data_IF_629455112676
#
_entry.id   IF_629455112676
#
_cell.length_a   1.000
_cell.length_b   1.000
_cell.length_c   1.000
_cell.angle_alpha   90.00
_cell.angle_beta   90.00
_cell.angle_gamma   90.00
#
_symmetry.space_group_name_H-M   'P 1'
#
loop_
_entity.id
_entity.type
_entity.pdbx_description
1 polymer ?
#
# COMPACT_ATOMS: atom_id res chain seq x y z
N UNK A 1 4.92 -18.92 -16.70
CA UNK A 1 3.88 -19.66 -16.12
C UNK A 1 3.49 -19.79 -14.84
N UNK A 2 2.78 -19.36 -14.20
CA UNK A 2 2.41 -18.92 -12.73
C UNK A 2 1.68 -20.48 -12.49
N UNK A 3 2.60 -21.39 -11.00
CA UNK A 3 2.36 -22.63 -10.86
C UNK A 3 0.90 -22.43 -9.81
N UNK A 4 -0.25 -22.60 -10.63
CA UNK A 4 -1.13 -23.22 -9.65
C UNK A 4 -1.41 -24.69 -9.60
N UNK A 5 -0.89 -25.09 -8.78
CA UNK A 5 -1.03 -26.47 -8.27
C UNK A 5 -2.32 -26.57 -7.69
N UNK A 6 -2.76 -27.76 -7.35
CA UNK A 6 -4.06 -28.68 -7.06
C UNK A 6 -4.12 -27.50 -5.88
N UNK A 7 -3.56 -27.92 -4.82
CA UNK A 7 -2.95 -27.68 -3.64
C UNK A 7 -3.00 -25.94 -3.60
N UNK A 8 -2.69 -24.88 -4.44
CA UNK A 8 -2.74 -23.64 -4.36
C UNK A 8 -4.56 -23.74 -4.52
N UNK A 9 -5.19 -24.29 -4.77
CA UNK A 9 -6.65 -23.78 -5.41
C UNK A 9 -7.59 -24.06 -3.93
N UNK A 10 -6.80 -24.81 -3.34
CA UNK A 10 -7.83 -25.18 -1.97
C UNK A 10 -7.40 -23.51 -1.41
N UNK A 11 -6.29 -23.39 -1.14
CA UNK A 11 -5.60 -22.02 -0.22
C UNK A 11 -6.46 -21.07 -0.90
N UNK A 12 -6.64 -20.47 -1.87
CA UNK A 12 -7.59 -19.52 -2.80
C UNK A 12 -8.56 -18.59 -1.64
N UNK A 13 -9.83 -19.69 -1.02
CA UNK A 13 -11.24 -19.02 -0.40
C UNK A 13 -9.76 -18.79 0.82
N UNK A 14 -9.34 -19.34 1.30
CA UNK A 14 -8.70 -19.00 2.83
C UNK A 14 -7.71 -17.47 2.85
N UNK A 15 -7.20 -17.84 1.46
CA UNK A 15 -6.09 -16.48 1.09
C UNK A 15 -7.35 -14.81 0.90
N UNK A 16 -8.33 -15.27 0.71
CA UNK A 16 -9.51 -14.52 0.11
C UNK A 16 -9.83 -13.92 0.97
N UNK A 17 -10.42 -14.97 2.34
CA UNK A 17 -11.24 -14.17 3.42
C UNK A 17 -9.92 -13.68 4.63
N UNK A 18 -8.80 -13.56 4.22
CA UNK A 18 -8.02 -12.83 4.95
C UNK A 18 -7.51 -11.40 4.59
N UNK A 19 -7.34 -11.54 3.01
CA UNK A 19 -7.46 -10.31 2.12
C UNK A 19 -9.38 -9.08 2.45
N UNK A 20 -10.03 -10.30 2.46
CA UNK A 20 -11.41 -9.23 2.82
C UNK A 20 -11.59 -8.59 4.09
N UNK A 21 -10.64 -8.88 4.74
CA UNK A 21 -10.54 -8.10 6.46
C UNK A 21 -10.09 -6.60 6.00
N UNK A 22 -9.63 -6.73 5.30
CA UNK A 22 -8.25 -5.32 4.61
C UNK A 22 -8.88 -4.28 3.57
N UNK A 23 -9.72 -5.02 2.32
CA UNK A 23 -10.08 -4.95 1.43
C UNK A 23 -11.50 -5.46 1.11
N UNK A 24 -12.44 -4.35 0.38
CA UNK A 24 -13.56 -4.28 -0.07
C UNK A 24 -12.87 -4.87 -1.33
N UNK A 25 -12.78 -6.08 -1.59
CA UNK A 25 -12.79 -6.97 -2.78
C UNK A 25 -13.90 -6.86 -3.91
N UNK A 26 -14.51 -5.88 -4.60
CA UNK A 26 -16.06 -5.51 -5.54
C UNK A 26 -14.81 -5.83 -6.66
N UNK A 27 -15.59 -6.58 -7.60
CA UNK A 27 -14.92 -6.89 -9.12
C UNK A 27 -14.27 -5.96 -9.77
N UNK A 28 -15.49 -4.48 -9.75
CA UNK A 28 -15.01 -3.56 -10.68
C UNK A 28 -13.81 -2.96 -9.98
N UNK A 29 -13.68 -3.07 -9.08
CA UNK A 29 -11.86 -2.55 -8.59
C UNK A 29 -10.56 -3.17 -8.47
N UNK A 30 -11.02 -4.61 -8.97
CA UNK A 30 -10.14 -5.38 -8.40
C UNK A 30 -9.15 -5.40 -10.11
N UNK A 31 -7.77 -6.06 -9.88
CA UNK A 31 -7.35 -5.88 -11.04
C UNK A 31 -7.19 -7.05 -11.76
N UNK A 32 -7.52 -6.86 -13.20
CA UNK A 32 -7.36 -8.53 -13.80
C UNK A 32 -6.19 -8.70 -14.73
N UNK A 33 -5.20 -9.78 -14.19
CA UNK A 33 -4.28 -10.33 -14.45
C UNK A 33 -4.28 -11.15 -15.45
N UNK A 34 -4.10 -11.48 -16.73
CA UNK A 34 -4.26 -12.49 -17.63
C UNK A 34 -5.43 -13.36 -17.33
N UNK A 35 -6.34 -12.44 -16.83
CA UNK A 35 -7.72 -13.01 -16.58
C UNK A 35 -8.29 -13.84 -15.72
N UNK A 36 -7.15 -13.40 -14.31
CA UNK A 36 -7.80 -13.22 -12.64
C UNK A 36 -7.64 -12.27 -12.01
N UNK A 37 -8.58 -12.33 -11.17
CA UNK A 37 -8.71 -11.39 -10.43
C UNK A 37 -7.54 -11.47 -9.30
N UNK A 38 -6.98 -9.86 -8.77
CA UNK A 38 -6.27 -10.17 -8.09
C UNK A 38 -7.20 -10.23 -6.82
N UNK A 39 -6.31 -10.84 -5.36
CA UNK A 39 -6.95 -10.90 -4.39
C UNK A 39 -7.06 -9.41 -3.53
N UNK A 40 -6.85 -8.30 -3.94
CA UNK A 40 -7.25 -6.71 -3.25
C UNK A 40 -7.43 -6.29 -4.89
N UNK A 41 -7.90 -4.34 -4.56
CA UNK A 41 -8.62 -3.43 -5.22
C UNK A 41 -7.02 -2.54 -5.62
N UNK A 42 -7.31 -2.65 -6.43
CA UNK A 42 -6.01 -1.43 -7.47
C UNK A 42 -5.39 -0.53 -6.26
N UNK A 43 -6.46 0.00 -5.67
CA UNK A 43 -6.06 0.83 -4.35
C UNK A 43 -5.10 0.35 -3.46
N UNK A 44 -5.37 -1.04 -3.14
CA UNK A 44 -4.03 -1.34 -1.70
C UNK A 44 -2.89 -2.53 -2.63
N UNK A 45 -3.58 -2.79 -3.87
CA UNK A 45 -2.14 -3.11 -4.68
C UNK A 45 -1.22 -2.45 -4.60
N UNK A 46 -1.87 -0.72 -5.20
CA UNK A 46 -0.61 0.53 -5.06
C UNK A 46 -0.25 0.48 -4.20
N UNK A 47 -1.09 0.93 -2.59
CA UNK A 47 -0.47 0.94 -1.26
C UNK A 47 0.78 -0.16 -0.96
N UNK A 48 0.69 -1.40 -1.69
CA UNK A 48 1.26 -2.43 -1.47
C UNK A 48 2.41 -2.17 -2.06
N UNK A 49 2.65 -2.16 -3.57
CA UNK A 49 3.15 -1.97 -4.44
C UNK A 49 4.40 -0.51 -4.22
N UNK A 50 3.63 0.70 -3.99
CA UNK A 50 4.65 1.62 -3.29
C UNK A 50 5.65 1.40 -1.91
N UNK A 51 5.30 0.57 -0.82
CA UNK A 51 5.22 0.39 0.41
C UNK A 51 6.88 -0.88 -0.09
N UNK A 52 6.91 -1.46 -1.11
CA UNK A 52 7.80 -2.47 -1.54
C UNK A 52 8.67 -2.15 -2.46
N UNK A 53 8.31 -1.04 -3.17
CA UNK A 53 9.50 -0.34 -4.32
C UNK A 53 10.37 1.00 -3.16
N UNK A 54 8.99 1.91 -2.27
CA UNK A 54 10.51 2.54 -1.62
C UNK A 54 11.23 1.80 -0.48
N UNK A 55 10.89 0.76 0.01
CA UNK A 55 11.34 0.32 0.99
C UNK A 55 12.82 -0.50 0.13
N UNK A 56 12.54 -0.73 -1.15
CA UNK A 56 13.53 -1.76 -2.11
C UNK A 56 14.81 -0.60 -2.44
N UNK A 57 13.95 0.93 -2.40
CA UNK A 57 15.02 2.17 -3.04
C UNK A 57 15.41 2.40 -1.57
N UNK A 58 15.05 2.17 -0.43
CA UNK A 58 15.89 2.88 0.74
C UNK A 58 16.57 1.52 1.22
N UNK A 59 17.05 0.52 0.91
CA UNK A 59 17.85 0.17 1.44
C UNK A 59 19.57 0.05 0.37
N UNK A 60 19.51 1.16 -0.69
CA UNK A 60 20.05 1.69 -1.48
C UNK A 60 21.01 2.59 -1.74
N UNK A 61 19.83 3.35 -0.94
CA UNK A 61 20.03 5.08 -0.92
C UNK A 61 20.03 5.44 0.56
N UNK A 62 20.36 5.91 0.94
CA UNK A 62 20.53 6.80 2.66
C UNK A 62 19.96 7.86 2.35
N UNK A 63 18.61 8.46 2.91
CA UNK A 63 17.60 9.24 2.72
C UNK A 63 17.87 10.03 3.83
N UNK A 64 18.31 11.34 3.90
CA UNK A 64 18.74 12.40 4.74
C UNK A 64 16.90 11.91 5.66
N UNK A 65 16.95 11.71 6.80
CA UNK A 65 15.17 11.83 7.68
C UNK A 65 14.79 13.41 7.75
N UNK A 66 14.11 13.50 6.62
CA UNK A 66 13.25 15.10 6.90
C UNK A 66 11.89 14.99 8.27
N UNK A 67 11.99 15.63 9.32
CA UNK A 67 10.73 15.07 10.16
C UNK A 67 9.39 15.95 9.96
N UNK A 68 9.60 16.71 8.89
CA UNK A 68 8.33 17.30 8.13
C UNK A 68 7.71 16.49 7.67
N UNK A 69 6.13 16.45 7.89
CA UNK A 69 4.98 15.25 7.50
C UNK A 69 4.45 15.99 6.59
N UNK A 70 4.82 16.79 5.59
CA UNK A 70 4.20 17.39 4.37
C UNK A 70 4.15 16.47 3.47
N UNK A 71 5.27 15.53 2.96
CA UNK A 71 4.67 14.52 1.98
C UNK A 71 3.97 13.36 2.34
N UNK A 72 3.73 13.00 3.70
CA UNK A 72 2.38 12.31 3.93
C UNK A 72 1.07 12.73 3.83
N UNK A 73 0.91 14.29 4.23
CA UNK A 73 -0.50 14.68 3.92
C UNK A 73 -0.57 14.73 1.92
N UNK A 74 0.02 15.38 1.49
CA UNK A 74 0.11 15.52 0.28
C UNK A 74 0.21 14.11 -0.83
N UNK A 75 0.86 12.93 -0.18
CA UNK A 75 0.42 11.84 -1.13
C UNK A 75 -0.89 11.25 -0.46
N UNK A 76 -1.64 11.66 0.74
CA UNK A 76 -2.60 10.90 1.36
C UNK A 76 -4.03 12.00 0.87
N UNK A 77 -3.84 12.96 0.30
CA UNK A 77 -4.91 13.86 -0.41
C UNK A 77 -4.91 13.48 -1.92
N UNK A 78 -4.27 13.29 -2.36
CA UNK A 78 -4.85 11.85 -3.86
C UNK A 78 -5.76 11.10 -3.97
N UNK A 79 -5.08 9.80 -2.83
CA UNK A 79 -5.74 8.96 -2.24
C UNK A 79 -7.30 9.14 -1.99
N UNK A 80 -7.18 10.27 -1.01
CA UNK A 80 -8.51 10.29 -0.18
C UNK A 80 -9.54 11.06 -1.11
N UNK A 81 -9.01 11.71 -1.61
CA UNK A 81 -10.17 12.82 -2.95
C UNK A 81 -10.25 11.30 -3.65
N UNK A 82 -9.58 10.68 -4.37
CA UNK A 82 -9.98 9.27 -5.37
C UNK A 82 -11.28 8.90 -4.77
N UNK A 83 -10.92 8.18 -3.41
CA UNK A 83 -12.29 7.50 -2.40
C UNK A 83 -13.39 8.50 -2.43
N UNK A 84 -13.45 9.77 -2.00
CA UNK A 84 -14.39 10.36 -1.84
C UNK A 84 -15.28 10.69 -3.03
N UNK A 85 -14.69 11.33 -4.30
CA UNK A 85 -15.10 11.26 -5.65
C UNK A 85 -15.53 10.77 -6.26
N UNK A 86 -15.23 9.01 -5.86
CA UNK A 86 -15.86 7.84 -6.69
C UNK A 86 -17.17 7.78 -6.29
N UNK A 87 -17.19 7.39 -4.31
CA UNK A 87 -18.34 7.32 -4.03
C UNK A 87 -19.74 8.09 -3.86
N UNK A 88 -19.00 9.58 -4.36
CA UNK A 88 -20.21 10.80 -4.34
C UNK A 88 -20.55 10.40 -5.88
N UNK A 89 -20.10 9.63 -6.58
CA UNK A 89 -20.38 9.51 -8.06
C UNK A 89 -20.03 10.80 -9.31
N UNK A 90 -18.71 11.63 -9.01
CA UNK A 90 -18.43 12.40 -9.65
C UNK A 90 -17.75 11.93 -10.87
N UNK A 91 -17.32 10.82 -10.61
CA UNK A 91 -16.47 9.44 -12.14
C UNK A 91 -16.48 8.37 -11.24
N UNK A 92 -16.72 7.56 -12.97
CA UNK A 92 -16.20 6.36 -13.09
C UNK A 92 -15.27 5.22 -12.26
N UNK A 93 -15.03 4.57 -11.27
CA UNK A 93 -14.12 3.83 -10.85
C UNK A 93 -12.77 3.88 -12.07
N UNK A 94 -11.84 4.47 -11.88
CA UNK A 94 -9.95 4.54 -12.62
C UNK A 94 -9.49 3.82 -11.68
N UNK A 95 -8.61 1.83 -12.10
CA UNK A 95 -7.88 1.42 -11.80
C UNK A 95 -6.74 2.11 -11.80
N UNK A 96 -6.53 2.93 -12.69
CA UNK A 96 -5.27 3.58 -12.75
C UNK A 96 -4.99 4.66 -12.07
N UNK A 97 -5.77 5.63 -11.85
CA UNK A 97 -6.01 6.53 -10.47
C UNK A 97 -5.56 5.89 -8.86
N UNK A 98 -6.77 4.84 -8.63
CA UNK A 98 -6.84 4.32 -7.61
C UNK A 98 -5.11 3.32 -6.99
N UNK A 99 -4.64 2.93 -8.18
CA UNK A 99 -3.63 2.36 -8.13
C UNK A 99 -2.30 3.46 -7.59
N UNK A 100 -2.43 4.18 -8.71
CA UNK A 100 -1.08 5.69 -8.70
C UNK A 100 -1.20 6.55 -7.17
N UNK A 101 -2.66 6.80 -6.89
CA UNK A 101 -2.75 7.56 -5.85
C UNK A 101 -2.29 6.41 -4.59
N UNK A 102 -3.08 5.12 -4.60
CA UNK A 102 -2.42 3.89 -3.73
C UNK A 102 -0.59 3.83 -3.67
N UNK A 103 -0.17 3.83 -4.86
CA UNK A 103 1.40 4.15 -4.83
C UNK A 103 2.06 5.22 -4.03
N UNK A 104 1.91 5.95 -4.17
CA UNK A 104 2.38 7.61 -3.84
C UNK A 104 1.71 7.23 -2.25
N UNK A 105 1.03 7.26 -1.79
CA UNK A 105 0.45 7.01 -0.20
C UNK A 105 1.48 6.14 0.27
N UNK A 106 1.40 4.69 -0.20
CA UNK A 106 2.39 3.81 0.40
C UNK A 106 3.55 4.14 0.68
N UNK A 107 3.74 3.99 -0.59
CA UNK A 107 5.74 4.82 -0.85
C UNK A 107 6.24 5.99 1.15
N UNK A 108 5.47 7.17 0.66
CA UNK A 108 4.94 8.02 2.05
C UNK A 108 5.10 7.05 2.87
N UNK A 109 4.10 6.15 3.15
CA UNK A 109 3.70 5.65 4.65
C UNK A 109 4.92 4.73 4.83
N UNK A 110 5.98 4.28 4.48
CA UNK A 110 7.05 3.38 4.84
C UNK A 110 8.31 4.29 5.16
N UNK A 111 7.99 5.24 4.42
CA UNK A 111 9.08 6.46 4.62
C UNK A 111 9.12 6.70 6.15
N UNK A 112 7.82 7.49 6.28
CA UNK A 112 7.54 7.87 7.74
C UNK A 112 8.06 7.03 8.81
N UNK A 113 7.47 5.32 8.80
CA UNK A 113 7.49 4.60 9.49
C UNK A 113 8.42 4.16 9.39
N UNK A 114 9.50 4.15 8.86
CA UNK A 114 11.17 4.18 9.11
C UNK A 114 11.75 5.15 9.73
N UNK A 115 11.67 6.73 9.83
CA UNK A 115 11.61 7.49 10.55
C UNK A 115 10.70 7.31 12.33
N UNK A 116 10.38 6.99 12.09
CA UNK A 116 9.04 6.67 13.81
C UNK A 116 10.20 5.31 13.90
N UNK A 117 10.48 4.39 13.82
CA UNK A 117 10.95 3.43 13.91
C UNK A 117 12.67 3.52 14.18
N UNK A 118 13.32 4.88 13.49
CA UNK A 118 14.89 4.98 14.25
C UNK A 118 14.60 5.96 15.47
N UNK A 119 13.63 6.86 14.94
CA UNK A 119 13.80 7.94 16.43
C UNK A 119 13.19 6.84 17.90
N UNK A 120 12.32 5.27 17.61
CA UNK A 120 11.72 4.69 18.38
C UNK A 120 12.66 4.05 19.03
N UNK A 121 13.94 3.90 18.24
CA UNK A 121 15.01 2.95 18.50
C UNK A 121 16.39 3.58 19.26
N UNK A 122 16.53 5.04 18.56
CA UNK A 122 17.08 5.96 19.22
C UNK A 122 16.90 6.28 20.58
N UNK A 123 15.67 6.24 21.26
CA UNK A 123 15.12 6.90 22.28
C UNK A 123 15.45 5.30 23.62
N UNK A 124 14.58 4.71 23.14
CA UNK A 124 15.59 3.38 23.80
C UNK A 124 17.26 3.06 24.37
N UNK A 125 18.05 3.41 23.38
CA UNK A 125 19.05 3.20 23.43
C UNK A 125 19.84 4.14 24.38
N UNK A 126 19.28 5.85 24.26
CA UNK A 126 19.30 6.37 25.52
C UNK A 126 18.78 5.87 26.90
N UNK A 127 17.77 5.70 27.03
CA UNK A 127 17.33 4.92 28.21
C UNK A 127 18.02 4.13 28.63
N UNK A 128 18.71 3.12 28.33
CA UNK A 128 19.68 1.75 27.99
C UNK A 128 21.10 2.64 29.05
N UNK A 129 21.72 3.87 28.61
CA UNK A 129 22.74 4.18 28.90
C UNK A 129 22.33 5.36 30.39
N UNK A 130 21.17 5.52 30.20
CA UNK A 130 21.10 6.73 32.12
C UNK A 130 20.97 5.21 32.97
#
# INVERSE_FOLDING_TARGET
>A
MFFIDNNSIAAIPLLNKFYSGVCHQHDIKLLKILGFNSMVCSRCAGIYAGVLLFSFYMIFVKIKTNKEIKFLILSAVPLILDVIFYNIGIYNYSKTAAFTSGLFFGSAGIYYFYIGLEKLISEQKIKEKL
#
